data_IF_553881772832
#
_entry.id   IF_553881772832
#
_cell.length_a   1.000
_cell.length_b   1.000
_cell.length_c   1.000
_cell.angle_alpha   90.00
_cell.angle_beta   90.00
_cell.angle_gamma   90.00
#
_symmetry.space_group_name_H-M   'P 1'
#
loop_
_entity.id
_entity.type
_entity.pdbx_description
1 polymer ?
#
# COMPACT_ATOMS: atom_id res chain seq x y z
N UNK A 1 -4.09 -16.64 8.65
CA UNK A 1 -3.24 -15.45 8.62
C UNK A 1 -4.23 -15.27 7.21
N UNK A 2 -4.60 -14.01 7.13
CA UNK A 2 -5.11 -12.91 6.20
C UNK A 2 -4.12 -12.28 5.18
N UNK A 3 -4.56 -12.44 4.02
CA UNK A 3 -4.00 -11.79 3.42
C UNK A 3 -3.92 -10.32 2.79
N UNK A 4 -3.66 -9.13 3.09
CA UNK A 4 -4.18 -7.45 3.27
C UNK A 4 -2.86 -7.06 1.68
N UNK A 5 -3.66 -6.36 1.01
CA UNK A 5 -3.05 -5.73 0.12
C UNK A 5 -3.41 -4.42 -0.33
N UNK A 6 -2.90 -3.95 -0.76
CA UNK A 6 -2.51 -2.54 -1.89
C UNK A 6 -2.42 -2.41 -3.08
N UNK A 7 -3.03 -1.45 -3.52
CA UNK A 7 -3.00 -1.55 -5.21
C UNK A 7 -2.49 -0.30 -5.23
N UNK A 8 -1.13 0.14 -5.77
CA UNK A 8 -0.68 1.15 -6.45
C UNK A 8 -1.46 1.69 -7.44
N UNK A 9 -1.76 3.30 -7.62
CA UNK A 9 -1.91 3.77 -8.94
C UNK A 9 -1.69 3.40 -10.48
N UNK A 10 -0.32 3.00 -9.95
CA UNK A 10 0.30 2.85 -11.27
C UNK A 10 -0.48 0.60 -11.43
N UNK A 11 -0.99 0.69 -11.10
CA UNK A 11 -1.28 -0.90 -11.04
C UNK A 11 -0.87 -1.96 -10.75
N UNK A 12 0.30 -1.75 -10.02
CA UNK A 12 1.16 -2.48 -8.95
C UNK A 12 0.33 -3.05 -8.02
N UNK A 13 0.18 -4.09 -7.75
CA UNK A 13 -0.64 -5.06 -6.22
C UNK A 13 0.88 -5.06 -5.40
N UNK A 14 0.71 -4.78 -4.37
CA UNK A 14 1.76 -5.46 -2.92
C UNK A 14 0.50 -6.27 -1.66
N UNK A 15 0.94 -7.39 -1.47
CA UNK A 15 0.55 -8.04 -0.54
C UNK A 15 1.34 -8.38 0.65
N UNK A 16 1.09 -8.43 1.81
CA UNK A 16 1.49 -9.05 2.73
C UNK A 16 0.39 -10.06 3.53
N UNK A 17 0.97 -10.67 4.29
CA UNK A 17 0.55 -12.24 5.30
C UNK A 17 0.71 -11.25 6.43
N UNK A 18 -0.81 -11.42 7.32
CA UNK A 18 -0.95 -10.89 8.73
C UNK A 18 -1.62 -11.88 9.82
N UNK A 19 -1.69 -11.87 10.92
CA UNK A 19 -2.36 -12.21 11.34
C UNK A 19 -3.84 -10.80 12.24
N UNK A 20 -3.40 -9.73 11.60
CA UNK A 20 -4.16 -8.54 11.85
C UNK A 20 -4.09 -7.36 10.90
N UNK A 21 -5.28 -6.68 10.93
CA UNK A 21 -4.54 -5.25 9.95
C UNK A 21 -4.00 -4.53 10.41
N UNK A 22 -2.95 -4.42 11.78
CA UNK A 22 -2.35 -3.70 12.27
C UNK A 22 -0.88 -4.28 12.09
N UNK A 23 -0.91 -5.44 12.22
CA UNK A 23 -0.04 -6.25 11.50
C UNK A 23 0.07 -5.75 10.15
N UNK A 24 -0.46 -6.15 9.80
CA UNK A 24 -0.43 -6.14 8.02
C UNK A 24 0.06 -4.79 7.85
N UNK A 25 -0.39 -3.29 8.69
CA UNK A 25 0.05 -1.83 8.16
C UNK A 25 1.48 -2.16 8.63
N UNK A 26 1.92 -2.25 9.90
CA UNK A 26 3.91 -2.57 10.38
C UNK A 26 4.09 -2.75 8.94
N UNK A 27 3.89 -4.39 8.84
CA UNK A 27 4.59 -5.15 7.92
C UNK A 27 4.97 -4.64 6.15
N UNK A 28 3.76 -3.53 5.83
CA UNK A 28 3.96 -2.85 4.42
C UNK A 28 4.67 -1.47 4.79
N UNK A 29 4.42 -0.79 6.07
CA UNK A 29 5.90 0.01 6.05
C UNK A 29 6.47 0.06 6.56
N UNK A 30 6.81 -1.25 6.99
CA UNK A 30 8.57 -1.81 6.99
C UNK A 30 8.90 -2.12 5.28
N UNK A 31 8.27 -3.10 4.50
CA UNK A 31 8.70 -3.07 3.21
C UNK A 31 9.22 -1.66 2.11
N UNK A 32 8.21 -0.81 2.76
CA UNK A 32 7.97 0.34 1.93
C UNK A 32 9.52 1.18 2.54
N UNK A 33 10.20 1.03 2.83
CA UNK A 33 11.29 1.71 2.92
C UNK A 33 12.06 3.22 1.98
N UNK A 34 12.19 4.37 2.26
CA UNK A 34 12.81 5.37 1.54
C UNK A 34 13.42 5.13 0.02
N UNK A 35 14.11 4.03 0.24
CA UNK A 35 14.83 3.73 -0.64
C UNK A 35 13.87 3.08 -1.75
N UNK A 36 13.13 1.75 -1.05
CA UNK A 36 12.28 1.36 -2.03
C UNK A 36 10.85 1.97 -2.50
N UNK A 37 10.72 3.41 -1.87
CA UNK A 37 9.71 4.46 -2.55
C UNK A 37 10.33 4.57 -3.58
N UNK A 38 11.77 5.43 -3.19
CA UNK A 38 12.16 6.38 -4.52
C UNK A 38 12.55 5.26 -6.11
N UNK A 39 12.99 3.62 -5.36
CA UNK A 39 13.27 2.87 -6.59
C UNK A 39 12.21 2.83 -7.72
N UNK A 40 10.39 2.92 -6.77
CA UNK A 40 9.46 2.20 -7.30
C UNK A 40 9.03 3.43 -7.71
N UNK A 41 9.32 4.60 -7.78
CA UNK A 41 8.96 6.62 -8.20
C UNK A 41 9.83 6.14 -9.73
N UNK A 42 11.11 5.77 -9.56
CA UNK A 42 11.75 6.13 -10.68
C UNK A 42 11.92 4.91 -11.89
N UNK A 43 10.77 3.61 -11.21
CA UNK A 43 10.44 2.71 -12.21
C UNK A 43 9.62 2.77 -12.65
N UNK A 44 8.34 3.15 -11.87
CA UNK A 44 6.95 3.20 -12.10
C UNK A 44 6.32 4.21 -12.33
N UNK A 45 7.06 5.47 -12.06
CA UNK A 45 6.50 7.10 -12.05
C UNK A 45 7.21 7.83 -12.38
N UNK A 46 7.77 7.72 -13.47
CA UNK A 46 9.10 8.30 -14.23
C UNK A 46 8.90 9.74 -14.49
N UNK A 47 9.72 10.96 -13.69
CA UNK A 47 9.25 11.96 -13.79
C UNK A 47 8.38 12.87 -12.81
N UNK A 48 7.81 12.04 -11.98
CA UNK A 48 7.14 12.56 -10.89
C UNK A 48 7.60 12.52 -9.64
N UNK A 49 7.06 13.68 -8.80
CA UNK A 49 7.99 13.78 -7.23
C UNK A 49 7.81 12.56 -6.28
N UNK A 50 8.92 12.26 -5.75
CA UNK A 50 9.26 11.07 -5.03
C UNK A 50 8.18 11.31 -3.42
N UNK A 51 7.24 10.72 -3.44
CA UNK A 51 7.14 10.72 -2.35
C UNK A 51 7.78 11.13 -0.77
N UNK A 52 7.27 11.02 -0.03
CA UNK A 52 7.96 11.24 1.60
C UNK A 52 7.54 9.48 2.33
N UNK A 53 8.34 9.01 2.76
CA UNK A 53 8.41 7.81 3.75
C UNK A 53 6.73 8.02 4.86
N UNK A 54 6.73 9.34 4.73
CA UNK A 54 5.18 9.51 6.02
C UNK A 54 4.34 9.91 5.16
N UNK A 55 4.51 10.23 3.67
CA UNK A 55 3.44 10.07 2.95
C UNK A 55 2.56 8.93 2.69
N UNK A 56 3.99 7.78 2.02
CA UNK A 56 3.55 7.10 1.96
C UNK A 56 2.83 5.87 2.75
N UNK A 57 3.60 5.99 4.38
CA UNK A 57 2.67 5.57 5.54
C UNK A 57 1.58 6.22 5.80
N UNK A 58 1.36 7.50 5.42
CA UNK A 58 -0.48 7.24 5.09
C UNK A 58 -1.15 6.79 4.47
N UNK A 59 -0.61 6.76 3.26
CA UNK A 59 -1.50 6.03 1.95
C UNK A 59 -1.70 4.50 2.66
N UNK A 60 -0.73 3.43 2.78
CA UNK A 60 -0.61 2.73 3.52
C UNK A 60 -2.09 1.99 4.73
N UNK A 61 -1.60 3.08 5.40
CA UNK A 61 -3.02 3.03 6.77
C UNK A 61 -4.24 3.62 5.91
N UNK A 62 -3.90 4.29 5.01
CA UNK A 62 -5.37 4.71 4.59
C UNK A 62 -6.22 3.49 3.75
N UNK A 63 -5.38 2.62 3.12
CA UNK A 63 -5.54 1.35 1.79
C UNK A 63 -6.16 0.43 3.14
N UNK A 64 -5.18 0.04 3.49
CA UNK A 64 -5.24 -1.01 4.66
C UNK A 64 -6.68 -0.83 5.55
N UNK A 65 -6.48 0.45 5.96
CA UNK A 65 -7.83 0.61 7.04
C UNK A 65 -8.88 0.53 6.03
N UNK A 66 -9.45 1.09 5.13
CA UNK A 66 -10.78 0.99 4.22
C UNK A 66 -11.17 -0.45 3.71
N UNK A 67 -10.09 -1.52 4.27
CA UNK A 67 -10.76 -3.23 3.17
C UNK A 67 -11.85 -3.51 4.65
N UNK A 68 -11.82 -2.63 5.56
CA UNK A 68 -12.85 -2.95 6.85
C UNK A 68 -14.24 -2.43 6.26
N UNK A 69 -14.47 -1.88 5.19
CA UNK A 69 -15.65 -1.58 4.68
C UNK A 69 -15.95 -2.36 3.09
N UNK A 70 -16.85 -3.40 3.41
CA UNK A 70 -17.22 -4.19 2.67
C UNK A 70 -17.42 -3.38 1.21
N UNK A 71 -16.70 -3.70 0.24
CA UNK A 71 -16.84 -2.88 -0.99
C UNK A 71 -17.80 -3.84 -1.54
N UNK A 72 -19.24 -3.57 -1.58
CA UNK A 72 -20.09 -4.42 -2.35
C UNK A 72 -20.13 -4.28 -3.41
N UNK A 73 -19.87 -5.37 -3.89
CA UNK A 73 -20.22 -5.32 -5.30
C UNK A 73 -21.55 -4.51 -6.06
N UNK A 74 -20.80 -3.61 -6.58
CA UNK A 74 -22.37 -3.38 -7.50
C UNK A 74 -22.19 -3.56 -9.07
N UNK A 75 -22.52 -4.57 -9.13
CA UNK A 75 -23.06 -4.88 -10.82
C UNK A 75 -24.38 -3.95 -10.80
N UNK A 76 -23.91 -3.42 -11.95
CA UNK A 76 -25.28 -2.49 -12.77
C UNK A 76 -24.80 -3.15 -14.01
#
# INVERSE_FOLDING_TARGET
MDKYSMTCSCGDVVSVDAGSQEEAVSKMKEMWTTEMIAQHFAEKHPGQEVITKEQCDAMIDQELKKEEAPSTDSGM
#
